data_IF_893212525060
#
_entry.id   IF_893212525060
#
_cell.length_a   1.000
_cell.length_b   1.000
_cell.length_c   1.000
_cell.angle_alpha   90.00
_cell.angle_beta   90.00
_cell.angle_gamma   90.00
#
_symmetry.space_group_name_H-M   'P 1'
#
loop_
_entity.id
_entity.type
_entity.pdbx_description
1 polymer ?
#
# COMPACT_ATOMS: atom_id res chain seq x y z
N UNK A 1 18.15 -42.63 -51.24
CA UNK A 1 17.78 -41.47 -51.66
C UNK A 1 16.87 -40.81 -50.42
N UNK A 2 18.25 -39.95 -49.73
CA UNK A 2 18.23 -38.66 -50.06
C UNK A 2 16.63 -37.58 -49.38
N UNK A 3 16.64 -36.59 -48.71
CA UNK A 3 17.32 -35.55 -48.05
C UNK A 3 16.52 -35.21 -46.74
N UNK A 4 17.31 -34.37 -45.77
CA UNK A 4 16.78 -33.09 -45.44
C UNK A 4 15.83 -33.09 -44.07
N UNK A 5 15.59 -32.92 -43.03
CA UNK A 5 16.84 -31.52 -41.70
C UNK A 5 16.69 -32.25 -40.66
N UNK A 6 18.21 -31.78 -39.83
CA UNK A 6 18.93 -31.50 -38.85
C UNK A 6 18.58 -30.70 -38.27
N UNK A 7 18.17 -30.42 -36.69
CA UNK A 7 18.66 -29.12 -35.70
C UNK A 7 17.41 -28.50 -35.57
N UNK A 8 16.26 -28.42 -35.44
CA UNK A 8 15.57 -26.89 -34.52
C UNK A 8 15.90 -26.52 -33.65
N UNK A 9 17.32 -26.35 -33.85
CA UNK A 9 17.33 -24.99 -32.63
C UNK A 9 16.82 -23.62 -33.19
N UNK A 10 15.80 -22.63 -32.34
CA UNK A 10 15.40 -21.82 -32.14
C UNK A 10 15.33 -21.25 -33.76
N UNK A 11 14.51 -21.18 -34.24
CA UNK A 11 14.64 -20.28 -35.94
C UNK A 11 14.72 -19.19 -36.00
N UNK A 12 14.98 -18.60 -34.30
CA UNK A 12 14.74 -17.01 -34.32
C UNK A 12 16.63 -17.02 -34.20
N UNK A 13 17.44 -17.85 -33.59
CA UNK A 13 18.49 -18.20 -33.03
C UNK A 13 19.49 -18.49 -34.26
N UNK A 14 19.06 -19.05 -35.25
CA UNK A 14 19.58 -19.97 -36.22
C UNK A 14 20.03 -18.34 -37.73
N UNK A 15 19.14 -17.09 -37.54
CA UNK A 15 19.13 -16.16 -38.70
C UNK A 15 19.65 -14.82 -38.47
N UNK A 16 20.12 -15.03 -36.67
CA UNK A 16 20.49 -13.54 -36.21
C UNK A 16 20.17 -12.39 -36.22
N UNK A 17 18.30 -12.83 -36.47
CA UNK A 17 17.67 -11.86 -36.19
C UNK A 17 17.14 -11.58 -34.34
N UNK A 18 17.78 -10.60 -34.44
CA UNK A 18 17.15 -9.78 -32.93
C UNK A 18 15.75 -9.53 -33.11
N UNK A 19 15.24 -9.48 -31.99
CA UNK A 19 13.68 -9.17 -31.54
C UNK A 19 14.00 -7.69 -31.61
N UNK A 20 14.06 -7.34 -32.79
CA UNK A 20 14.16 -5.72 -32.71
C UNK A 20 13.35 -5.05 -31.87
N UNK A 21 12.12 -5.57 -31.49
CA UNK A 21 11.02 -4.66 -30.85
C UNK A 21 11.17 -5.03 -29.29
N UNK A 22 11.09 -6.50 -29.03
CA UNK A 22 11.61 -6.70 -27.36
C UNK A 22 13.08 -6.15 -27.29
N UNK A 23 13.90 -6.02 -28.11
CA UNK A 23 15.43 -5.05 -27.26
C UNK A 23 14.96 -3.81 -27.45
N UNK A 24 13.78 -2.97 -28.01
CA UNK A 24 13.41 -1.82 -28.41
C UNK A 24 12.81 -1.39 -27.44
N UNK A 25 12.23 -2.17 -26.46
CA UNK A 25 11.37 -2.24 -25.51
C UNK A 25 12.11 -2.16 -24.14
N UNK A 26 13.24 -3.05 -24.43
CA UNK A 26 14.00 -3.20 -23.10
C UNK A 26 14.85 -1.92 -23.00
N UNK A 27 15.32 -0.93 -23.96
CA UNK A 27 16.12 -0.16 -23.99
C UNK A 27 15.58 1.10 -23.73
N UNK A 28 13.95 1.18 -24.10
CA UNK A 28 12.91 1.86 -23.49
C UNK A 28 12.92 1.91 -22.13
N UNK A 29 12.47 1.05 -21.70
CA UNK A 29 12.58 0.60 -20.00
C UNK A 29 13.79 0.88 -19.64
N UNK A 30 14.57 0.85 -19.83
CA UNK A 30 16.03 1.41 -19.41
C UNK A 30 16.40 3.07 -19.46
N UNK A 31 15.95 3.08 -20.55
CA UNK A 31 16.12 4.79 -20.69
C UNK A 31 15.38 5.48 -19.85
N UNK A 32 13.90 5.07 -19.55
CA UNK A 32 13.01 5.72 -18.47
C UNK A 32 13.85 5.34 -17.16
N UNK A 33 14.53 4.30 -16.91
CA UNK A 33 14.86 3.88 -15.63
C UNK A 33 15.85 4.77 -15.52
N UNK A 34 16.69 5.16 -16.04
CA UNK A 34 18.30 5.93 -16.20
C UNK A 34 17.02 7.64 -15.93
N UNK A 35 16.49 7.52 -16.66
CA UNK A 35 15.69 9.18 -16.12
C UNK A 35 15.31 9.34 -15.01
N UNK A 36 14.74 8.21 -14.39
CA UNK A 36 13.98 8.60 -13.09
C UNK A 36 14.85 8.71 -12.12
N UNK A 37 16.29 7.50 -12.06
CA UNK A 37 17.17 7.51 -11.29
C UNK A 37 18.13 9.04 -11.36
N UNK A 38 18.51 9.51 -12.47
CA UNK A 38 18.87 10.94 -12.88
C UNK A 38 17.89 12.05 -12.36
N UNK A 39 16.58 12.20 -11.91
CA UNK A 39 15.63 12.87 -11.54
C UNK A 39 15.57 12.65 -10.08
N UNK A 40 15.79 11.47 -9.83
CA UNK A 40 15.44 11.20 -7.74
C UNK A 40 17.11 11.83 -7.49
N UNK A 41 18.41 11.69 -8.39
CA UNK A 41 19.94 12.40 -8.25
C UNK A 41 19.62 13.56 -7.84
N UNK A 42 18.85 14.58 -8.74
CA UNK A 42 18.88 15.66 -8.75
C UNK A 42 18.46 16.33 -7.89
N UNK A 43 16.90 15.58 -6.99
CA UNK A 43 16.29 15.85 -5.95
C UNK A 43 17.23 15.95 -4.48
N UNK A 44 18.23 14.61 -4.57
CA UNK A 44 19.04 14.20 -3.71
C UNK A 44 20.01 15.83 -3.51
N UNK A 45 20.12 16.15 -4.38
CA UNK A 45 21.65 17.22 -4.63
C UNK A 45 20.75 18.49 -3.88
N UNK A 46 19.45 19.03 -4.65
CA UNK A 46 18.77 20.06 -3.85
C UNK A 46 18.00 19.64 -2.72
N UNK A 47 17.73 18.61 -2.07
CA UNK A 47 17.17 18.21 -0.21
C UNK A 47 18.62 18.87 0.45
N UNK A 48 19.84 18.93 -0.13
CA UNK A 48 20.79 19.28 1.07
C UNK A 48 20.65 20.81 0.93
N UNK A 49 20.29 21.58 0.48
CA UNK A 49 20.10 23.28 0.79
C UNK A 49 18.51 23.97 0.87
N UNK A 50 17.16 22.94 1.21
CA UNK A 50 16.43 23.89 1.76
C UNK A 50 15.55 23.14 2.34
N UNK A 51 15.23 23.67 3.60
CA UNK A 51 13.99 22.29 4.87
C UNK A 51 12.74 23.64 4.70
N UNK A 52 11.71 23.84 3.66
CA UNK A 52 10.68 24.80 4.27
C UNK A 52 9.30 23.77 3.55
N UNK A 53 8.56 24.48 4.38
CA UNK A 53 7.06 23.13 5.11
C UNK A 53 6.10 24.19 4.61
N UNK A 54 5.08 24.08 3.93
CA UNK A 54 3.92 24.81 3.70
C UNK A 54 2.81 23.48 4.00
N UNK A 55 1.94 24.45 5.24
CA UNK A 55 0.36 24.10 5.19
C UNK A 55 -0.61 24.46 4.35
N UNK A 56 -1.14 23.71 3.83
CA UNK A 56 -2.41 24.13 3.21
C UNK A 56 -3.97 23.79 4.15
N UNK A 57 -4.73 25.18 3.63
CA UNK A 57 -6.03 24.52 4.61
C UNK A 57 -6.65 23.72 4.15
N UNK A 58 -7.55 23.29 5.40
CA UNK A 58 -8.69 22.21 4.92
C UNK A 58 -9.82 22.88 5.44
N UNK A 59 -10.72 22.41 4.28
CA UNK A 59 -11.99 22.31 3.88
C UNK A 59 -12.95 22.03 5.30
N UNK A 60 -13.80 22.96 5.71
CA UNK A 60 -14.77 23.01 6.43
C UNK A 60 -15.47 21.88 6.36
N UNK A 61 -15.67 21.28 7.45
CA UNK A 61 -16.89 19.67 7.85
C UNK A 61 -17.66 20.38 8.31
N UNK A 62 -18.70 20.60 6.93
CA UNK A 62 -19.89 20.44 6.77
C UNK A 62 -21.55 19.31 6.43
N UNK A 63 -21.44 19.08 7.43
CA UNK A 63 -22.25 17.80 7.25
C UNK A 63 -24.25 17.55 7.32
N UNK A 64 -24.67 17.07 6.61
CA UNK A 64 -26.22 17.18 6.88
C UNK A 64 -26.72 15.34 6.63
N UNK A 65 -28.30 15.57 6.60
CA UNK A 65 -28.98 14.65 6.70
C UNK A 65 -28.79 13.69 6.16
N UNK A 66 -28.68 14.21 4.69
CA UNK A 66 -28.21 13.30 3.27
C UNK A 66 -26.56 13.18 3.28
N UNK A 67 -25.84 13.11 4.50
CA UNK A 67 -24.18 12.54 4.14
C UNK A 67 -24.30 11.28 4.30
N UNK A 68 -23.38 10.36 3.55
CA UNK A 68 -23.02 9.00 3.16
C UNK A 68 -21.57 9.09 3.69
N UNK A 69 -21.21 8.16 5.00
CA UNK A 69 -20.04 8.09 5.42
C UNK A 69 -19.70 6.64 4.38
N UNK A 70 -18.23 6.96 3.75
CA UNK A 70 -18.15 5.49 2.91
C UNK A 70 -17.01 4.75 3.60
N UNK A 71 -17.33 3.63 3.72
CA UNK A 71 -16.14 2.98 4.82
C UNK A 71 -15.86 1.68 4.34
N UNK A 72 -14.64 1.32 4.36
CA UNK A 72 -14.72 -0.50 4.25
C UNK A 72 -15.68 -0.96 2.36
N UNK A 73 -16.01 0.09 1.30
CA UNK A 73 -16.45 -0.20 0.25
C UNK A 73 -18.41 0.05 0.92
N UNK A 74 -18.74 -0.33 2.02
CA UNK A 74 -19.58 0.61 2.74
C UNK A 74 -20.37 1.69 2.13
N UNK A 75 -21.78 1.56 2.11
CA UNK A 75 -22.58 3.43 2.40
C UNK A 75 -23.19 3.42 3.31
N UNK A 76 -22.62 3.49 4.55
CA UNK A 76 -23.60 3.74 6.10
C UNK A 76 -24.32 5.13 5.81
N UNK A 77 -25.46 5.58 6.52
CA UNK A 77 -26.08 6.74 6.27
C UNK A 77 -25.85 7.47 7.87
N UNK A 78 -25.22 8.40 7.86
CA UNK A 78 -24.60 9.99 9.17
C UNK A 78 -25.86 9.79 9.82
N UNK A 79 -27.11 9.24 9.95
CA UNK A 79 -28.69 9.15 10.64
C UNK A 79 -28.53 7.68 11.41
N UNK A 80 -27.39 6.82 11.36
CA UNK A 80 -27.17 5.82 11.76
C UNK A 80 -26.18 6.21 12.97
N UNK A 81 -25.53 7.53 13.01
CA UNK A 81 -24.66 7.88 14.09
C UNK A 81 -25.15 9.08 14.80
N UNK A 82 -26.35 9.67 14.03
CA UNK A 82 -26.61 11.13 14.57
C UNK A 82 -28.04 10.80 14.60
N UNK A 83 -28.84 11.56 15.46
CA UNK A 83 -30.17 11.77 15.13
C UNK A 83 -30.14 13.06 14.31
N UNK A 84 -31.44 13.61 13.52
CA UNK A 84 -31.73 14.89 12.63
C UNK A 84 -31.68 15.94 13.61
N UNK A 85 -32.12 15.87 14.61
CA UNK A 85 -31.59 17.03 15.61
C UNK A 85 -30.09 17.05 15.74
N UNK A 86 -29.46 16.18 16.21
CA UNK A 86 -28.30 16.45 16.57
C UNK A 86 -27.35 17.19 15.39
N UNK A 87 -28.17 16.64 14.15
CA UNK A 87 -27.66 17.23 12.59
C UNK A 87 -27.91 18.75 12.17
N UNK A 88 -28.67 18.81 13.02
CA UNK A 88 -29.18 20.41 12.55
C UNK A 88 -29.20 21.22 14.08
N UNK A 89 -28.64 20.80 14.82
CA UNK A 89 -28.42 21.81 16.19
C UNK A 89 -27.27 21.18 16.84
N UNK A 90 -26.52 20.29 16.28
CA UNK A 90 -25.25 20.34 17.34
C UNK A 90 -25.36 18.91 18.26
N UNK A 91 -24.23 18.50 18.50
CA UNK A 91 -23.98 17.55 20.03
C UNK A 91 -24.09 18.30 20.70
N UNK A 92 -25.07 17.36 21.89
CA UNK A 92 -24.96 17.72 23.27
C UNK A 92 -23.43 17.18 24.14
N UNK A 93 -22.35 18.22 24.68
CA UNK A 93 -21.14 17.53 25.54
C UNK A 93 -21.21 18.05 26.99
N UNK A 94 -21.15 17.53 27.43
CA UNK A 94 -21.11 17.56 29.02
C UNK A 94 -19.95 17.97 29.23
N UNK A 95 -19.79 19.61 29.85
CA UNK A 95 -18.13 19.90 30.12
C UNK A 95 -18.60 20.09 32.00
N UNK A 96 -17.66 20.05 32.22
CA UNK A 96 -17.84 20.71 33.94
C UNK A 96 -18.55 21.89 34.40
N UNK A 97 -18.61 22.78 33.15
CA UNK A 97 -19.02 24.40 33.69
C UNK A 97 -20.50 24.14 32.60
N UNK A 98 -21.44 22.86 32.19
CA UNK A 98 -22.48 22.70 31.53
C UNK A 98 -23.15 22.21 30.29
N UNK A 99 -23.73 21.90 30.04
CA UNK A 99 -24.26 21.95 28.40
C UNK A 99 -23.82 22.11 26.83
N UNK A 100 -22.99 22.37 26.29
CA UNK A 100 -22.24 22.75 25.18
C UNK A 100 -23.46 22.41 24.20
N UNK A 101 -23.79 22.59 23.21
CA UNK A 101 -23.95 22.46 22.18
C UNK A 101 -22.98 22.42 20.82
N UNK A 102 -22.23 21.32 20.11
CA UNK A 102 -21.12 21.39 19.49
C UNK A 102 -21.70 21.43 18.19
N UNK A 103 -21.51 21.62 16.87
CA UNK A 103 -21.39 21.62 15.49
C UNK A 103 -20.57 19.95 15.38
N UNK A 104 -21.29 19.28 14.58
CA UNK A 104 -20.53 17.51 14.22
C UNK A 104 -19.28 18.27 13.68
N UNK A 105 -18.00 17.75 14.16
CA UNK A 105 -16.95 17.62 13.44
C UNK A 105 -16.38 15.97 13.32
N UNK A 106 -14.77 15.88 12.81
CA UNK A 106 -14.84 14.94 12.25
C UNK A 106 -14.21 13.84 13.27
N UNK A 107 -13.87 14.83 14.28
CA UNK A 107 -13.64 13.62 15.97
C UNK A 107 -14.83 12.88 16.51
N UNK A 108 -16.10 13.79 16.83
CA UNK A 108 -17.51 13.19 16.69
C UNK A 108 -17.61 12.01 16.27
N UNK A 109 -17.83 12.38 15.26
CA UNK A 109 -18.48 11.48 13.75
C UNK A 109 -17.19 9.59 14.49
N UNK A 110 -16.05 10.04 14.36
CA UNK A 110 -14.83 8.96 14.53
C UNK A 110 -14.96 8.08 15.80
N UNK A 111 -15.51 9.13 16.75
CA UNK A 111 -15.53 8.67 17.79
C UNK A 111 -16.91 7.98 18.06
N UNK A 112 -17.99 8.28 17.39
CA UNK A 112 -19.16 7.52 17.35
C UNK A 112 -19.12 6.29 16.59
N UNK A 113 -18.20 5.88 15.63
CA UNK A 113 -17.70 5.06 14.32
C UNK A 113 -17.18 3.98 15.39
N UNK A 114 -15.89 4.60 16.60
CA UNK A 114 -15.31 3.58 17.14
C UNK A 114 -15.34 2.49 17.74
N UNK A 115 -16.94 3.00 18.14
CA UNK A 115 -17.42 1.55 19.09
C UNK A 115 -18.00 0.13 17.77
N UNK A 116 -18.23 0.35 16.47
CA UNK A 116 -18.84 -0.60 15.77
C UNK A 116 -17.48 -0.98 15.05
N UNK A 117 -16.26 0.04 14.60
CA UNK A 117 -14.99 -0.19 13.82
C UNK A 117 -14.16 0.41 15.09
N UNK A 118 -13.19 -0.82 15.86
CA UNK A 118 -12.00 -0.24 16.88
C UNK A 118 -11.42 0.15 16.30
N UNK A 119 -11.22 -0.08 15.11
CA UNK A 119 -9.60 0.22 14.05
C UNK A 119 -9.93 1.95 13.85
N UNK A 120 -10.61 2.62 14.16
CA UNK A 120 -11.12 3.97 13.66
C UNK A 120 -10.61 5.21 14.77
N UNK A 121 -9.16 4.66 15.53
CA UNK A 121 -8.91 5.44 16.60
C UNK A 121 -8.64 7.06 16.31
N UNK A 122 -8.62 7.26 17.62
CA UNK A 122 -7.91 9.06 17.77
C UNK A 122 -6.27 9.04 16.92
N UNK A 123 -6.18 10.31 16.53
CA UNK A 123 -4.83 10.54 15.62
C UNK A 123 -4.59 9.69 14.82
N UNK A 124 -5.46 8.41 14.86
CA UNK A 124 -4.44 7.41 13.58
C UNK A 124 -5.85 7.26 12.32
N UNK A 125 -7.08 8.07 12.36
CA UNK A 125 -8.25 8.29 11.94
C UNK A 125 -8.31 9.91 11.49
N UNK A 126 -8.69 10.16 10.41
CA UNK A 126 -8.72 11.42 9.86
C UNK A 126 -10.53 11.36 9.18
N UNK A 127 -11.50 12.35 9.41
CA UNK A 127 -12.42 12.48 8.81
C UNK A 127 -12.69 12.94 7.34
N UNK A 128 -12.34 12.62 6.64
CA UNK A 128 -12.88 13.53 5.32
C UNK A 128 -14.20 13.77 4.58
N UNK A 129 -14.42 15.10 4.97
CA UNK A 129 -15.95 15.53 4.12
C UNK A 129 -15.29 15.84 2.65
N UNK A 130 -15.52 15.16 1.59
CA UNK A 130 -16.09 15.46 0.00
C UNK A 130 -17.43 16.17 0.38
N UNK A 131 -16.69 17.60 0.33
CA UNK A 131 -17.85 18.47 0.08
C UNK A 131 -19.21 18.68 -1.38
N UNK A 132 -18.35 18.13 -2.61
CA UNK A 132 -18.84 17.98 -3.58
C UNK A 132 -19.94 16.68 -3.66
N UNK A 133 -19.65 15.63 -3.06
CA UNK A 133 -20.12 14.43 -3.21
C UNK A 133 -20.90 14.00 -1.94
N UNK A 134 -21.19 15.26 -0.89
CA UNK A 134 -21.80 14.94 0.34
C UNK A 134 -21.12 13.64 1.29
N UNK A 135 -20.02 13.30 0.86
CA UNK A 135 -19.89 11.74 1.39
C UNK A 135 -18.65 12.38 2.30
N UNK A 136 -18.68 11.48 3.57
CA UNK A 136 -17.70 11.52 4.57
C UNK A 136 -16.54 9.68 4.27
N UNK A 137 -15.54 10.42 4.78
CA UNK A 137 -14.56 8.66 4.53
C UNK A 137 -13.30 8.90 5.30
N UNK A 138 -13.90 8.25 6.37
CA UNK A 138 -12.78 7.96 7.42
C UNK A 138 -11.34 7.75 6.84
N UNK A 139 -10.32 8.02 6.74
CA UNK A 139 -9.70 7.33 6.18
C UNK A 139 -7.90 7.43 7.94
N UNK A 140 -7.58 5.97 7.63
CA UNK A 140 -6.37 5.74 8.50
C UNK A 140 -5.19 6.49 7.69
N UNK A 141 -4.40 7.03 8.64
CA UNK A 141 -3.37 7.81 7.93
C UNK A 141 -1.90 6.63 8.50
N UNK A 142 -1.39 6.68 7.13
CA UNK A 142 0.03 5.91 7.36
C UNK A 142 0.47 6.69 8.20
N UNK A 143 1.38 6.21 9.41
CA UNK A 143 2.66 6.91 9.93
C UNK A 143 3.94 6.57 9.66
N UNK A 144 4.97 6.98 10.20
CA UNK A 144 6.41 7.28 9.85
C UNK A 144 6.25 6.07 10.13
N UNK A 145 7.15 5.38 9.24
CA UNK A 145 7.69 4.08 9.39
C UNK A 145 9.43 3.99 8.92
N UNK A 146 9.97 2.65 9.27
CA UNK A 146 11.41 2.35 8.79
C UNK A 146 12.13 2.18 9.77
N UNK A 147 13.30 1.07 9.39
CA UNK A 147 13.95 0.47 10.14
C UNK A 147 14.90 1.27 11.55
N UNK A 148 14.43 1.69 11.89
CA UNK A 148 15.12 1.56 13.36
C UNK A 148 15.09 1.36 14.58
N UNK A 149 15.68 0.88 15.04
CA UNK A 149 15.61 -0.14 16.38
C UNK A 149 15.84 -1.60 16.43
N UNK A 150 15.91 -1.81 17.05
CA UNK A 150 16.20 -3.78 17.56
C UNK A 150 14.77 -4.22 17.08
N UNK A 151 15.35 -5.52 16.55
CA UNK A 151 13.98 -6.05 15.76
C UNK A 151 13.28 -6.67 16.74
N UNK A 152 11.77 -6.72 16.72
CA UNK A 152 11.07 -7.77 17.51
C UNK A 152 10.44 -8.82 16.53
N UNK A 153 10.65 -10.19 16.62
CA UNK A 153 10.37 -11.12 15.90
C UNK A 153 8.99 -12.66 16.96
N UNK A 154 7.93 -12.45 16.62
CA UNK A 154 6.87 -13.24 16.79
C UNK A 154 6.34 -13.42 15.74
N UNK A 155 6.47 -15.10 15.99
CA UNK A 155 5.67 -15.87 14.94
C UNK A 155 4.09 -16.52 15.27
N UNK A 156 3.19 -16.29 14.43
CA UNK A 156 2.22 -16.47 14.21
C UNK A 156 1.44 -17.09 13.19
N UNK A 157 0.98 -17.61 12.52
CA UNK A 157 0.24 -18.60 11.39
C UNK A 157 -1.27 -18.07 11.07
N UNK A 158 -1.85 -17.07 10.36
CA UNK A 158 -3.39 -16.67 10.92
C UNK A 158 -3.82 -16.63 8.79
N UNK A 159 -5.08 -16.43 8.72
CA UNK A 159 -5.76 -16.84 7.33
C UNK A 159 -5.92 -15.87 6.56
N UNK A 160 -5.86 -16.54 5.14
CA UNK A 160 -5.44 -15.86 3.91
C UNK A 160 -6.46 -15.16 3.31
N UNK A 161 -6.26 -13.97 2.86
CA UNK A 161 -7.10 -13.15 2.25
C UNK A 161 -8.04 -13.84 1.37
N UNK A 162 -9.40 -13.33 0.88
CA UNK A 162 -10.50 -14.36 0.21
C UNK A 162 -9.98 -13.91 -1.50
N UNK A 163 -9.36 -13.18 -1.38
CA UNK A 163 -8.76 -12.80 -2.84
C UNK A 163 -6.64 -12.61 -2.90
N UNK A 164 -6.11 -13.30 -3.89
CA UNK A 164 -4.94 -12.80 -3.61
C UNK A 164 -4.52 -11.60 -4.35
N UNK A 165 -3.55 -11.02 -4.03
CA UNK A 165 -3.01 -10.02 -5.18
C UNK A 165 -2.57 -10.26 -5.79
N UNK A 166 -2.19 -9.57 -7.25
CA UNK A 166 -1.88 -9.85 -8.26
C UNK A 166 -0.24 -10.00 -8.45
N UNK A 167 0.82 -10.44 -8.35
CA UNK A 167 2.21 -10.52 -8.19
C UNK A 167 2.49 -9.33 -9.38
N UNK A 168 2.13 -8.53 -10.31
CA UNK A 168 2.32 -7.74 -10.89
C UNK A 168 2.31 -6.03 -9.77
N UNK A 169 1.34 -6.50 -9.34
CA UNK A 169 1.29 -4.86 -7.97
C UNK A 169 3.20 -5.15 -7.30
N UNK A 170 3.17 -6.05 -6.50
CA UNK A 170 4.36 -6.36 -5.93
C UNK A 170 5.99 -6.28 -6.71
N UNK A 171 5.69 -6.63 -7.71
CA UNK A 171 6.55 -6.17 -8.72
C UNK A 171 6.85 -5.01 -9.00
N UNK A 172 5.66 -4.17 -8.94
CA UNK A 172 5.84 -2.97 -9.63
C UNK A 172 6.42 -2.18 -8.24
N UNK A 173 5.65 -2.76 -7.37
CA UNK A 173 6.38 -1.77 -5.72
C UNK A 173 8.18 -2.29 -5.74
N UNK A 174 8.53 -3.61 -6.34
CA UNK A 174 9.89 -4.27 -6.31
C UNK A 174 11.04 -3.61 -6.61
N UNK A 175 10.07 -3.10 -8.13
CA UNK A 175 10.76 -2.17 -9.26
C UNK A 175 11.38 -0.42 -8.77
N UNK A 176 10.24 0.03 -7.80
CA UNK A 176 10.68 1.52 -7.38
C UNK A 176 11.43 1.22 -5.80
N UNK A 177 11.42 0.45 -4.93
CA UNK A 177 12.06 0.04 -4.36
C UNK A 177 13.18 -0.14 -4.15
N UNK A 178 13.32 -0.97 -5.46
CA UNK A 178 15.05 -1.12 -6.00
C UNK A 178 15.71 0.28 -6.38
N UNK A 179 14.97 0.83 -7.58
CA UNK A 179 15.49 1.91 -7.56
C UNK A 179 15.64 2.91 -6.55
N UNK A 180 15.05 3.11 -5.87
CA UNK A 180 15.70 4.47 -4.22
C UNK A 180 16.47 3.28 -3.56
N UNK A 181 16.37 1.81 -3.08
CA UNK A 181 17.84 0.76 -3.09
C UNK A 181 19.05 1.32 -3.13
N UNK A 182 19.43 1.86 -4.78
CA UNK A 182 20.24 2.16 -4.86
C UNK A 182 21.02 3.68 -4.48
N UNK A 183 20.15 4.44 -3.75
CA UNK A 183 20.61 5.57 -2.60
C UNK A 183 20.62 5.47 -1.40
N UNK A 184 20.07 4.05 -1.48
CA UNK A 184 20.17 3.66 0.00
C UNK A 184 18.78 4.18 1.15
N UNK A 185 17.77 4.46 0.33
CA UNK A 185 16.56 5.23 0.56
C UNK A 185 15.43 4.11 0.79
N UNK A 186 14.84 4.18 1.87
CA UNK A 186 13.65 3.60 1.72
C UNK A 186 12.16 4.54 1.20
N UNK A 187 11.31 3.33 0.58
CA UNK A 187 10.04 3.94 -0.16
C UNK A 187 8.55 3.43 0.71
N UNK A 188 7.48 4.27 0.56
CA UNK A 188 6.67 3.47 0.95
C UNK A 188 5.20 3.70 0.02
N UNK A 189 4.52 2.59 -0.10
CA UNK A 189 3.40 2.49 -1.00
C UNK A 189 2.46 1.94 -0.02
N UNK A 190 0.71 2.03 -0.63
CA UNK A 190 -0.40 1.31 -0.59
C UNK A 190 -1.43 0.83 -1.10
N UNK A 191 -1.66 -0.35 -1.22
CA UNK A 191 -2.31 -1.19 -1.50
C UNK A 191 -3.98 -1.47 -1.50
N UNK A 192 -4.48 -0.99 -2.80
CA UNK A 192 -6.08 -0.56 -2.33
C UNK A 192 -6.92 -1.90 -3.37
N UNK A 193 -7.76 -2.76 -2.64
CA UNK A 193 -8.83 -3.30 -3.56
C UNK A 193 -9.86 -2.93 -3.92
N UNK A 194 -10.60 -2.48 -4.91
CA UNK A 194 -11.91 -2.04 -5.58
C UNK A 194 -12.97 -3.51 -5.16
N UNK A 195 -13.78 -3.81 -4.41
CA UNK A 195 -14.68 -4.81 -4.48
C UNK A 195 -15.56 -4.86 -5.49
N UNK A 196 -15.95 -3.57 -6.41
CA UNK A 196 -17.26 -3.87 -7.25
C UNK A 196 -16.59 -4.08 -8.38
N UNK A 197 -15.03 -4.24 -8.76
CA UNK A 197 -14.70 -4.34 -9.92
C UNK A 197 -13.51 -6.04 -9.55
N UNK A 198 -13.51 -6.40 -8.54
CA UNK A 198 -11.77 -7.35 -8.26
C UNK A 198 -10.36 -6.37 -8.37
N UNK A 199 -10.46 -5.70 -8.84
CA UNK A 199 -9.46 -5.07 -8.85
C UNK A 199 -8.52 -4.50 -7.67
N UNK A 200 -6.90 -4.24 -7.84
CA UNK A 200 -5.93 -3.72 -6.97
C UNK A 200 -5.21 -2.10 -7.96
N UNK A 201 -5.08 -1.59 -6.75
CA UNK A 201 -4.06 -0.54 -6.98
C UNK A 201 -3.14 -0.24 -6.09
N UNK A 202 -1.95 -0.27 -6.66
CA UNK A 202 -0.57 0.53 -6.14
C UNK A 202 -0.62 1.93 -6.18
N UNK A 203 -0.93 2.55 -4.90
CA UNK A 203 -0.07 3.95 -5.14
C UNK A 203 0.59 4.58 -4.10
N UNK A 204 1.05 5.29 -5.08
CA UNK A 204 2.80 6.07 -3.82
C UNK A 204 2.54 7.68 -3.65
N UNK A 205 1.74 7.29 -2.28
CA UNK A 205 1.75 8.71 -2.27
C UNK A 205 2.72 9.66 -1.66
N UNK A 206 2.86 10.80 -2.53
CA UNK A 206 4.09 12.60 -1.91
C UNK A 206 4.09 11.77 -0.02
N UNK A 207 5.94 11.62 -0.42
CA UNK A 207 6.34 11.34 1.12
C UNK A 207 7.81 11.74 1.18
N UNK A 208 8.71 11.85 2.39
CA UNK A 208 9.82 12.45 2.76
C UNK A 208 10.24 11.18 2.58
N UNK A 209 11.31 10.55 2.40
CA UNK A 209 12.35 9.20 2.63
C UNK A 209 13.53 9.92 2.82
N UNK A 210 14.02 8.74 3.61
CA UNK A 210 15.34 8.67 4.47
C UNK A 210 16.36 7.31 4.05
N UNK A 211 16.95 6.73 4.85
CA UNK A 211 17.68 5.59 5.17
C UNK A 211 17.14 4.96 6.26
N UNK A 212 16.35 5.45 6.70
CA UNK A 212 15.83 4.82 7.72
C UNK A 212 14.09 5.00 8.01
N UNK A 213 13.56 5.98 7.39
CA UNK A 213 12.75 5.98 7.51
C UNK A 213 11.67 6.65 6.04
N UNK A 214 10.37 6.44 6.04
CA UNK A 214 9.62 7.27 5.49
C UNK A 214 8.25 7.91 5.81
N UNK A 215 7.79 8.45 5.45
CA UNK A 215 6.86 9.77 5.97
C UNK A 215 5.89 9.92 4.70
N UNK A 216 4.77 9.76 4.72
CA UNK A 216 3.87 10.05 3.89
C UNK A 216 3.56 11.72 4.40
N UNK A 217 3.60 12.73 2.98
CA UNK A 217 3.53 13.88 3.67
C UNK A 217 2.25 14.67 2.93
N UNK A 218 1.77 14.11 1.82
CA UNK A 218 0.45 13.85 1.30
C UNK A 218 -0.62 14.19 1.79
N UNK A 219 -1.38 14.78 1.72
CA UNK A 219 -2.73 15.12 2.35
C UNK A 219 -3.59 14.21 2.26
N UNK A 220 -4.30 13.42 2.73
CA UNK A 220 -4.79 12.58 2.97
C UNK A 220 -6.45 12.68 2.36
N UNK A 221 -7.01 13.72 2.25
CA UNK A 221 -7.97 13.97 1.11
C UNK A 221 -7.43 14.23 -0.85
N UNK A 222 -6.10 14.40 -0.70
CA UNK A 222 -5.93 14.13 -2.10
C UNK A 222 -5.76 12.90 -2.24
N UNK A 223 -4.97 11.75 -1.58
CA UNK A 223 -5.00 10.88 -1.88
C UNK A 223 -6.53 10.16 -1.78
N UNK A 224 -7.38 10.32 -1.35
CA UNK A 224 -9.09 9.84 -1.04
C UNK A 224 -9.36 10.12 -2.64
N UNK A 225 -9.15 11.62 -3.22
CA UNK A 225 -9.53 11.79 -4.33
C UNK A 225 -8.78 10.64 -5.32
N UNK A 226 -7.21 10.62 -5.38
CA UNK A 226 -6.74 10.05 -6.40
C UNK A 226 -7.00 8.49 -6.14
N UNK A 227 -7.24 8.03 -5.36
CA UNK A 227 -7.32 6.67 -5.24
C UNK A 227 -9.30 6.29 -5.14
N UNK A 228 -9.81 7.40 -4.75
CA UNK A 228 -11.21 6.89 -5.13
C UNK A 228 -11.55 6.60 -3.74
N UNK A 229 -11.39 7.01 -2.54
CA UNK A 229 -11.61 5.84 -1.59
C UNK A 229 -12.56 5.35 -0.62
N UNK A 230 -13.99 6.26 -1.33
CA UNK A 230 -15.53 6.21 -0.87
C UNK A 230 -15.88 4.72 -1.88
N UNK A 231 -14.88 3.94 -2.94
CA UNK A 231 -15.05 2.99 -3.73
C UNK A 231 -13.60 1.78 -3.46
N UNK A 232 -13.13 1.52 -2.00
CA UNK A 232 -12.26 0.92 -2.32
C UNK A 232 -11.49 0.99 -0.78
N UNK A 233 -10.45 -0.40 -0.66
CA UNK A 233 -10.38 -0.78 0.68
C UNK A 233 -8.78 -0.85 0.72
N UNK A 234 -8.42 0.00 1.37
CA UNK A 234 -6.62 -0.10 1.91
C UNK A 234 -7.07 -1.22 2.58
N UNK A 235 -5.63 -2.42 1.80
CA UNK A 235 -5.59 -3.66 2.17
C UNK A 235 -4.31 -3.92 2.90
N UNK A 236 -3.29 -3.06 2.35
CA UNK A 236 -1.83 -3.47 2.61
C UNK A 236 -1.13 -2.06 2.14
N UNK A 237 -0.65 -2.26 3.44
CA UNK A 237 1.18 -0.87 3.18
C UNK A 237 2.11 -1.59 3.10
N UNK A 238 3.14 -1.01 2.40
CA UNK A 238 3.92 -1.62 2.27
C UNK A 238 5.27 -0.69 2.26
N UNK A 239 6.44 -1.05 2.68
CA UNK A 239 7.45 -0.34 2.43
C UNK A 239 8.80 -0.86 2.06
N UNK A 240 10.15 -0.31 1.77
CA UNK A 240 11.54 -1.21 1.54
C UNK A 240 12.35 -0.69 2.64
N UNK A 241 13.11 -1.44 3.11
CA UNK A 241 14.08 -1.49 3.94
C UNK A 241 15.25 -1.64 2.97
N UNK A 242 15.61 -0.46 1.94
CA UNK A 242 16.71 -0.67 1.13
C UNK A 242 17.70 -2.03 0.87
N UNK A 243 18.63 -1.72 1.60
CA UNK A 243 19.50 -3.06 1.22
C UNK A 243 19.32 -3.62 2.77
N UNK A 244 18.66 -3.32 3.80
CA UNK A 244 18.86 -4.06 4.89
C UNK A 244 17.85 -4.84 5.10
N UNK A 245 17.59 -5.47 5.83
CA UNK A 245 16.78 -7.16 6.25
C UNK A 245 15.34 -6.81 6.08
N UNK A 246 14.16 -7.48 5.38
CA UNK A 246 12.74 -6.82 6.05
C UNK A 246 12.51 -7.54 7.38
N UNK A 247 13.32 -7.73 8.40
CA UNK A 247 12.96 -7.25 9.52
C UNK A 247 12.33 -5.97 10.02
N UNK A 248 11.24 -6.34 10.79
CA UNK A 248 10.37 -4.89 11.35
C UNK A 248 10.97 -4.08 12.24
N UNK A 249 11.35 -3.11 12.11
CA UNK A 249 11.59 -2.24 13.50
C UNK A 249 10.53 -2.25 15.14
N UNK A 250 10.81 -1.53 16.12
CA UNK A 250 10.37 -0.32 16.71
C UNK A 250 9.97 0.40 16.12
N UNK A 251 9.67 0.69 15.10
CA UNK A 251 9.25 2.19 14.51
C UNK A 251 7.80 1.37 13.77
N UNK A 252 8.30 0.62 13.01
CA UNK A 252 7.14 -0.38 12.47
C UNK A 252 6.38 -0.76 13.53
N UNK A 253 6.80 -1.49 14.82
CA UNK A 253 5.60 -1.96 15.62
C UNK A 253 4.77 -0.87 16.17
N UNK A 254 5.04 0.39 16.18
CA UNK A 254 4.14 1.58 16.73
C UNK A 254 3.56 2.08 15.42
N UNK A 255 3.71 1.70 14.12
CA UNK A 255 2.83 2.49 13.32
C UNK A 255 1.90 1.62 12.51
N UNK A 256 2.20 0.35 12.69
CA UNK A 256 1.49 -0.84 12.19
C UNK A 256 0.51 -1.51 13.21
N UNK A 257 -0.30 -0.81 13.50
CA UNK A 257 -1.11 -1.12 14.68
C UNK A 257 -2.70 -1.70 14.43
N UNK A 258 -2.85 -0.98 12.69
CA UNK A 258 -4.45 -1.11 12.61
C UNK A 258 -4.72 -2.53 12.48
N UNK A 259 -6.00 -3.54 13.39
CA UNK A 259 -6.43 -4.41 12.84
C UNK A 259 -6.86 -4.92 11.58
N UNK A 260 -6.70 -6.12 11.05
CA UNK A 260 -7.14 -6.53 9.73
C UNK A 260 -5.74 -6.08 8.27
N UNK A 261 -5.40 -4.68 8.87
CA UNK A 261 -4.38 -4.98 7.73
C UNK A 261 -2.88 -5.05 7.88
N UNK A 262 -2.72 -5.34 6.68
CA UNK A 262 -1.27 -6.12 6.09
C UNK A 262 -0.42 -5.31 5.50
N UNK A 263 0.50 -5.49 6.49
CA UNK A 263 2.38 -4.85 6.43
C UNK A 263 3.30 -5.73 5.77
N UNK A 264 3.51 -5.00 4.95
CA UNK A 264 4.71 -5.68 3.96
C UNK A 264 6.06 -5.10 4.06
N UNK A 265 7.17 -5.86 3.81
CA UNK A 265 8.76 -5.30 3.95
C UNK A 265 9.37 -5.50 3.22
N UNK A 266 9.90 -4.87 1.90
CA UNK A 266 10.74 -5.66 1.29
C UNK A 266 12.20 -5.21 1.44
N UNK A 267 13.08 -6.38 1.77
CA UNK A 267 14.53 -5.81 2.01
C UNK A 267 15.10 -6.69 1.18
N UNK A 268 16.82 -6.20 1.14
CA UNK A 268 17.52 -6.63 -0.13
C UNK A 268 17.71 -6.11 -1.24
N UNK A 269 16.98 -5.23 -1.40
CA UNK A 269 16.67 -4.49 -2.62
C UNK A 269 17.66 -4.73 -4.04
N UNK A 270 18.93 -5.02 -3.43
CA UNK A 270 20.06 -5.78 -4.65
C UNK A 270 20.40 -6.72 -4.78
N UNK A 271 19.19 -7.86 -4.10
CA UNK A 271 19.13 -9.15 -5.17
C UNK A 271 18.68 -9.21 -6.19
N UNK A 272 18.93 -10.42 -7.01
CA UNK A 272 18.17 -10.31 -7.88
C UNK A 272 15.72 -10.82 -7.68
N UNK A 273 16.50 -11.72 -6.61
CA UNK A 273 14.86 -11.08 -5.90
C UNK A 273 15.19 -11.32 -4.20
N UNK A 274 14.67 -10.25 -4.24
CA UNK A 274 14.69 -9.49 -3.02
C UNK A 274 13.72 -10.32 -2.19
N UNK A 275 13.90 -9.83 -0.57
CA UNK A 275 12.58 -11.11 0.58
C UNK A 275 11.99 -9.85 0.98
N UNK A 276 11.25 -10.84 1.01
CA UNK A 276 9.50 -10.28 2.04
C UNK A 276 9.29 -10.85 3.39
N UNK A 277 8.92 -10.09 3.91
CA UNK A 277 8.02 -10.31 5.29
C UNK A 277 7.18 -9.62 5.31
N UNK A 278 5.67 -10.36 5.43
CA UNK A 278 4.04 -10.01 5.97
C UNK A 278 3.76 -10.32 6.86
N UNK A 279 3.45 -9.15 7.94
CA UNK A 279 2.91 -9.40 8.92
C UNK A 279 1.41 -8.63 9.10
N UNK A 280 0.20 -8.72 9.93
CA UNK A 280 -0.54 -7.97 10.55
C UNK A 280 -1.14 -8.40 11.89
N UNK A 281 -1.17 -6.95 12.45
CA UNK A 281 -2.12 -7.06 13.38
C UNK A 281 -2.71 -7.56 14.25
N UNK A 282 -2.74 -8.31 15.38
CA UNK A 282 -3.48 -8.65 15.70
C UNK A 282 -4.32 -8.22 17.23
N UNK A 283 -4.48 -7.29 17.23
CA UNK A 283 -4.48 -6.48 19.03
C UNK A 283 -3.54 -6.94 20.39
N UNK A 284 -3.05 -7.93 20.49
CA UNK A 284 -2.22 -7.95 21.20
C UNK A 284 -0.66 -8.23 20.68
N UNK A 285 -0.11 -8.60 19.43
CA UNK A 285 0.81 -8.41 18.78
C UNK A 285 1.04 -8.59 17.42
N UNK A 286 2.01 -8.88 16.77
CA UNK A 286 2.03 -9.34 15.51
C UNK A 286 2.15 -10.74 15.08
N UNK A 287 2.00 -11.15 13.40
CA UNK A 287 1.60 -12.28 13.20
C UNK A 287 2.10 -12.54 11.96
N UNK A 288 3.34 -13.21 11.53
CA UNK A 288 3.67 -13.18 9.96
C UNK A 288 2.79 -14.19 9.35
N UNK A 289 2.49 -13.61 7.91
CA UNK A 289 1.57 -14.00 7.34
C UNK A 289 2.48 -14.27 6.07
N UNK A 290 2.18 -15.67 5.23
CA UNK A 290 2.89 -16.38 4.06
C UNK A 290 2.40 -15.08 3.47
N UNK A 291 3.77 -14.98 2.24
CA UNK A 291 3.73 -14.26 0.72
C UNK A 291 2.59 -15.65 0.13
N UNK A 292 2.67 -16.77 -0.09
CA UNK A 292 1.41 -17.20 -0.93
C UNK A 292 -0.13 -17.45 -0.41
N UNK A 293 0.09 -16.76 0.73
CA UNK A 293 -1.57 -16.62 1.32
C UNK A 293 -2.29 -14.70 1.08
N UNK A 294 -1.01 -14.13 0.48
CA UNK A 294 -1.51 -12.97 0.17
C UNK A 294 -0.98 -12.32 -1.38
N UNK A 295 -0.29 -12.87 -1.68
CA UNK A 295 0.52 -12.59 -3.35
C UNK A 295 0.05 -13.90 -4.18
N UNK A 296 -0.35 -13.49 -5.48
CA UNK A 296 -0.34 -14.44 -6.43
C UNK A 296 0.78 -14.97 -6.49
N UNK A 297 1.45 -16.48 -7.18
CA UNK A 297 2.16 -17.22 -7.46
C UNK A 297 2.59 -16.83 -8.54
N UNK A 298 3.66 -16.07 -9.28
CA UNK A 298 4.50 -15.71 -10.27
C UNK A 298 5.26 -17.01 -10.95
N UNK A 299 5.08 -18.36 -10.42
CA UNK A 299 5.72 -19.45 -10.67
C UNK A 299 4.88 -20.47 -11.08
N UNK A 300 3.42 -20.43 -10.78
CA UNK A 300 2.12 -21.49 -10.73
C UNK A 300 2.00 -22.21 -12.34
N UNK A 301 2.47 -22.02 -13.28
CA UNK A 301 2.72 -22.23 -14.48
C UNK A 301 3.64 -23.09 -14.87
N UNK A 302 3.71 -24.02 -15.14
CA UNK A 302 4.48 -25.18 -16.06
C UNK A 302 4.62 -24.62 -17.22
N UNK A 303 5.72 -24.41 -18.21
CA UNK A 303 6.40 -24.33 -19.64
C UNK A 303 5.29 -25.26 -20.14
N UNK A 304 4.25 -25.07 -21.17
CA UNK A 304 3.84 -26.25 -22.16
C UNK A 304 4.66 -27.09 -22.75
N UNK A 305 5.79 -26.49 -22.71
CA UNK A 305 6.93 -27.25 -23.52
C UNK A 305 7.82 -28.47 -22.17
N UNK A 306 7.14 -28.70 -21.48
CA UNK A 306 7.80 -29.58 -20.32
C UNK A 306 7.00 -30.61 -20.29
N UNK A 307 7.52 -31.68 -20.45
CA UNK A 307 7.22 -32.97 -20.53
C UNK A 307 7.40 -33.94 -19.35
N UNK A 308 6.24 -34.39 -18.27
CA UNK A 308 6.33 -35.01 -17.49
C UNK A 308 6.48 -36.68 -17.16
N UNK A 309 6.25 -36.94 -18.63
CA UNK A 309 6.75 -38.49 -18.78
C UNK A 309 8.07 -38.99 -19.33
N UNK A 310 9.25 -37.67 -19.21
CA UNK A 310 10.42 -37.67 -19.67
C UNK A 310 11.43 -37.74 -18.04
N UNK A 311 10.34 -37.75 -17.44
CA UNK A 311 11.13 -37.64 -16.22
C UNK A 311 11.09 -38.47 -15.55
N UNK A 312 11.90 -39.71 -14.76
CA UNK A 312 11.79 -40.47 -13.89
C UNK A 312 11.86 -39.83 -12.65
N UNK A 313 10.95 -40.90 -11.34
CA UNK A 313 11.26 -40.34 -10.08
C UNK A 313 11.65 -41.81 -9.73
N UNK A 314 12.89 -42.17 -9.55
CA UNK A 314 13.42 -43.00 -8.31
C UNK A 314 13.30 -43.00 -6.73
N UNK A 315 12.39 -43.30 -6.47
CA UNK A 315 12.41 -43.44 -4.57
C UNK A 315 13.36 -44.31 -4.30
N UNK A 316 14.15 -43.58 -3.35
CA UNK A 316 14.77 -44.60 -2.48
C UNK A 316 14.07 -44.94 -1.23
#
# INVERSE_FOLDING_TARGET
MKNFIDGQQDIFSVFGIVDEYAEQKKHEEEMQRQHKAEELRKKMEKASSSTETTKKEEAAFEVNEFTVIRYFGESIDILTYFSPEEISDGVLIKNKDGEKRKKIDGETLRKRMEKDYPELVKGMTEMIFLKDKNIVIPVMKAKKKGSMGTPSLMEGVSPSLPIRIPFSILREFISVAKLFGEFSLEVHADIYYFPKTGKFLLDFPAQRVSKYWCEVTESVASIAQRVGMGNSVKIMEIHSHHMLAPVPSVQDDLSERVPGMLYGIIGFTHKVFPEVTIRKYTGSGWEIVLYRDVFEDPFFSVPPTFQMDKIEVVSE
#
